data_IF_671289250124
#
_entry.id   IF_671289250124
#
_cell.length_a   1.000
_cell.length_b   1.000
_cell.length_c   1.000
_cell.angle_alpha   90.00
_cell.angle_beta   90.00
_cell.angle_gamma   90.00
#
_symmetry.space_group_name_H-M   'P 1'
#
loop_
_entity.id
_entity.type
_entity.pdbx_description
1 polymer ?
#
# COMPACT_ATOMS: atom_id res chain seq x y z
N UNK A 1 -6.33 45.68 4.84
CA UNK A 1 -7.11 45.09 4.07
C UNK A 1 -6.88 43.47 4.06
N UNK A 2 -7.33 43.11 4.60
CA UNK A 2 -7.00 41.46 5.13
C UNK A 2 -7.52 40.95 3.77
N UNK A 3 -6.22 40.65 2.80
CA UNK A 3 -6.38 39.44 1.84
C UNK A 3 -7.27 38.30 1.95
N UNK A 4 -8.59 37.92 1.52
CA UNK A 4 -9.30 36.97 1.55
C UNK A 4 -8.69 36.17 0.86
N UNK A 5 -7.72 34.92 1.82
CA UNK A 5 -6.92 34.17 0.97
C UNK A 5 -8.01 33.05 0.51
N UNK A 6 -8.12 32.69 -0.64
CA UNK A 6 -9.23 31.75 -1.32
C UNK A 6 -8.69 30.66 -1.07
N UNK A 7 -9.37 29.90 -0.48
CA UNK A 7 -9.61 28.61 -0.38
C UNK A 7 -9.33 27.80 -1.08
N UNK A 8 -8.39 26.97 -1.48
CA UNK A 8 -8.12 26.19 -2.65
C UNK A 8 -8.64 24.87 -1.83
N UNK A 9 -9.83 24.03 -2.76
CA UNK A 9 -10.03 22.91 -2.70
C UNK A 9 -10.09 21.99 -4.29
N UNK A 10 -9.73 20.32 -3.90
CA UNK A 10 -9.66 19.66 -4.97
C UNK A 10 -10.28 18.57 -5.04
N UNK A 11 -10.73 17.65 -5.91
CA UNK A 11 -11.41 16.54 -6.21
C UNK A 11 -10.76 15.61 -5.74
N UNK A 12 -11.55 14.34 -4.78
CA UNK A 12 -10.52 13.34 -4.78
C UNK A 12 -10.87 12.14 -6.25
N UNK A 13 -9.19 11.45 -6.06
CA UNK A 13 -9.24 10.71 -7.37
C UNK A 13 -10.50 9.72 -7.41
N UNK A 14 -10.68 9.04 -8.19
CA UNK A 14 -11.48 8.03 -8.35
C UNK A 14 -11.91 7.00 -7.48
N UNK A 15 -10.43 6.30 -7.01
CA UNK A 15 -9.95 5.43 -6.06
C UNK A 15 -10.58 6.09 -4.68
N UNK A 16 -9.80 7.34 -4.37
CA UNK A 16 -10.16 7.91 -3.25
C UNK A 16 -11.55 7.96 -2.81
N UNK A 17 -12.30 8.22 -3.75
CA UNK A 17 -13.37 8.02 -3.02
C UNK A 17 -14.10 7.27 -2.57
N UNK A 18 -13.67 5.92 -2.59
CA UNK A 18 -14.33 4.75 -1.48
C UNK A 18 -13.71 4.59 -0.35
N UNK A 19 -12.62 4.81 -0.07
CA UNK A 19 -11.90 5.02 1.56
C UNK A 19 -12.95 6.14 2.58
N UNK A 20 -13.39 6.85 1.69
CA UNK A 20 -14.38 7.58 3.21
C UNK A 20 -15.29 6.99 3.90
N UNK A 21 -16.25 6.24 2.80
CA UNK A 21 -17.13 5.44 2.80
C UNK A 21 -16.77 3.64 3.85
N UNK A 22 -15.83 3.32 3.63
CA UNK A 22 -15.48 2.06 4.13
C UNK A 22 -14.68 2.35 5.48
N UNK A 23 -13.77 3.10 5.95
CA UNK A 23 -12.52 3.38 6.83
C UNK A 23 -13.86 3.78 8.21
N UNK A 24 -12.81 2.95 9.24
CA UNK A 24 -13.29 3.15 10.82
C UNK A 24 -11.98 2.44 11.27
N UNK A 25 -12.41 2.29 12.78
CA UNK A 25 -11.83 1.14 13.54
C UNK A 25 -11.26 -0.32 13.29
N UNK A 26 -12.20 -0.67 12.46
CA UNK A 26 -12.19 -2.03 12.71
C UNK A 26 -11.47 -2.18 11.40
N UNK A 27 -10.99 -1.24 10.20
CA UNK A 27 -10.44 -0.90 8.47
C UNK A 27 -10.06 0.10 8.64
N UNK A 28 -9.02 0.72 8.97
CA UNK A 28 -8.36 1.88 9.06
C UNK A 28 -8.20 2.13 7.42
N UNK A 29 -7.89 1.49 6.55
CA UNK A 29 -7.08 2.22 5.34
C UNK A 29 -6.02 2.85 5.45
N UNK A 30 -5.22 2.82 6.41
CA UNK A 30 -4.00 3.68 7.20
C UNK A 30 -2.91 2.47 6.74
N UNK A 31 -2.22 2.95 4.95
CA UNK A 31 -1.17 2.02 5.09
C UNK A 31 0.34 3.00 5.88
N UNK A 32 1.52 2.10 6.08
CA UNK A 32 2.83 2.65 6.45
C UNK A 32 3.80 2.39 5.70
N UNK A 33 4.35 3.41 5.93
CA UNK A 33 6.00 3.52 4.94
C UNK A 33 6.93 3.41 5.73
N UNK A 34 8.13 3.29 6.48
CA UNK A 34 9.32 3.44 7.46
C UNK A 34 10.80 3.51 6.46
N UNK A 35 11.56 4.39 6.58
CA UNK A 35 12.72 4.74 6.34
C UNK A 35 13.83 4.40 7.75
N UNK A 36 14.46 3.34 7.49
CA UNK A 36 15.65 3.34 8.85
C UNK A 36 17.07 3.57 8.47
N UNK A 37 17.21 4.61 9.59
CA UNK A 37 18.76 5.33 9.41
C UNK A 37 19.48 4.98 9.56
N UNK A 38 21.26 5.48 10.33
CA UNK A 38 22.17 5.36 10.91
C UNK A 38 22.03 5.40 12.32
N UNK A 39 21.67 6.66 12.59
CA UNK A 39 21.62 7.43 13.90
C UNK A 39 20.12 7.06 14.51
N UNK A 40 19.88 7.53 15.62
CA UNK A 40 19.07 7.61 16.56
C UNK A 40 18.16 9.09 15.83
N UNK A 41 17.26 9.16 15.98
CA UNK A 41 16.02 10.11 15.37
C UNK A 41 15.91 11.07 16.23
N UNK A 42 16.23 12.52 16.39
CA UNK A 42 16.60 13.69 17.12
C UNK A 42 14.82 14.13 16.26
N UNK A 43 13.79 14.04 17.36
CA UNK A 43 12.25 14.28 17.20
C UNK A 43 11.84 15.66 17.32
N UNK A 44 12.69 16.86 17.43
CA UNK A 44 12.83 18.27 17.54
C UNK A 44 13.18 18.44 16.06
N UNK A 45 14.18 17.49 15.64
CA UNK A 45 14.51 18.06 14.30
C UNK A 45 13.71 17.63 12.78
N UNK A 46 13.03 16.10 13.62
CA UNK A 46 11.93 15.70 12.71
C UNK A 46 10.54 16.48 12.22
N UNK A 47 10.58 17.36 13.56
CA UNK A 47 9.37 18.28 13.60
C UNK A 47 9.48 19.42 12.76
N UNK A 48 10.88 19.91 13.02
CA UNK A 48 11.44 21.02 12.09
C UNK A 48 11.31 20.87 10.55
N UNK A 49 11.74 19.42 10.15
CA UNK A 49 11.96 18.76 9.22
C UNK A 49 10.49 18.65 8.37
N UNK A 50 9.48 18.23 8.78
CA UNK A 50 7.88 18.24 8.75
C UNK A 50 7.60 19.41 8.67
N UNK A 51 7.51 20.93 9.61
CA UNK A 51 7.55 21.88 9.00
C UNK A 51 7.45 22.67 8.11
N UNK A 52 8.89 22.36 7.55
CA UNK A 52 9.48 22.93 6.55
C UNK A 52 8.91 21.93 5.12
N UNK A 53 8.84 20.88 4.82
CA UNK A 53 8.39 20.10 4.08
C UNK A 53 6.91 20.14 3.77
N UNK A 54 6.30 20.15 4.53
CA UNK A 54 4.15 19.97 4.35
C UNK A 54 3.95 20.90 3.51
N UNK A 55 4.35 22.08 3.70
CA UNK A 55 3.70 23.44 2.92
C UNK A 55 4.35 23.05 1.30
N UNK A 56 5.00 22.66 1.14
CA UNK A 56 5.92 21.89 -0.06
C UNK A 56 5.04 20.81 -1.03
N UNK A 57 3.91 19.86 0.15
CA UNK A 57 3.29 19.17 -0.59
C UNK A 57 1.71 19.28 -0.40
N UNK A 58 1.37 19.93 -1.47
CA UNK A 58 -0.14 20.35 -1.57
C UNK A 58 -0.88 19.12 -1.53
N UNK A 59 -0.82 17.69 -1.97
CA UNK A 59 -1.86 17.21 -1.49
C UNK A 59 -1.20 16.35 0.03
N UNK A 60 -0.20 16.22 0.61
CA UNK A 60 -0.20 16.28 1.79
C UNK A 60 -1.17 17.20 2.78
N UNK A 61 -0.92 18.26 2.34
CA UNK A 61 -1.18 19.82 3.31
C UNK A 61 -2.95 20.13 3.27
N UNK A 62 -3.56 19.25 2.79
CA UNK A 62 -4.90 19.07 2.53
C UNK A 62 -5.86 18.66 3.81
N UNK A 63 -7.21 18.75 4.17
CA UNK A 63 -8.31 18.05 5.40
C UNK A 63 -9.22 17.56 4.24
N UNK A 64 -10.17 16.66 4.40
CA UNK A 64 -11.06 16.00 3.66
C UNK A 64 -12.41 16.33 4.31
N UNK A 65 -13.33 16.63 3.46
CA UNK A 65 -14.36 17.28 3.94
C UNK A 65 -15.96 16.32 2.98
N UNK A 66 -16.85 16.60 4.05
CA UNK A 66 -17.48 15.72 3.41
C UNK A 66 -18.87 17.12 3.15
N UNK A 67 -19.33 16.98 1.22
CA UNK A 67 -20.26 17.59 0.90
C UNK A 67 -21.67 16.60 0.62
N UNK A 68 -22.82 17.52 0.37
CA UNK A 68 -23.61 16.97 0.13
C UNK A 68 -23.76 15.46 -0.86
N UNK A 69 -22.82 15.81 -1.51
CA UNK A 69 -22.86 14.72 -2.80
C UNK A 69 -21.67 14.38 -3.07
N UNK A 70 -20.93 14.61 -2.41
CA UNK A 70 -18.94 13.79 -2.85
C UNK A 70 -18.34 14.47 -1.97
N UNK A 71 -17.28 13.87 -1.66
CA UNK A 71 -16.07 14.03 -0.52
C UNK A 71 -14.81 15.25 -1.65
N UNK A 72 -14.59 15.65 -0.47
CA UNK A 72 -13.15 17.03 -1.47
C UNK A 72 -12.29 17.45 -0.53
N UNK A 73 -11.07 17.54 -0.96
CA UNK A 73 -9.96 18.15 0.01
C UNK A 73 -9.72 19.72 -0.40
N UNK A 74 -10.21 19.89 1.08
CA UNK A 74 -9.79 21.50 1.07
C UNK A 74 -8.36 22.00 2.05
N UNK A 75 -7.70 23.44 1.55
CA UNK A 75 -6.21 23.19 2.30
C UNK A 75 -6.30 23.27 3.46
N UNK A 76 -5.67 22.89 4.22
CA UNK A 76 -5.32 22.77 5.34
C UNK A 76 -4.14 23.94 6.39
N UNK A 77 -4.81 25.00 6.96
CA UNK A 77 -4.02 25.79 7.28
C UNK A 77 -3.80 25.88 8.89
N UNK A 78 -3.65 24.62 9.37
CA UNK A 78 -3.55 24.51 10.66
C UNK A 78 -2.16 24.06 10.68
N UNK A 79 -1.33 24.14 11.80
CA UNK A 79 0.02 23.86 12.28
C UNK A 79 0.16 22.06 11.33
N UNK A 80 0.93 21.86 11.06
CA UNK A 80 2.01 20.21 11.19
C UNK A 80 1.49 19.43 12.36
N UNK A 81 0.71 18.21 12.03
CA UNK A 81 0.63 16.95 12.89
C UNK A 81 1.97 17.12 14.05
N UNK A 82 1.61 16.65 15.16
CA UNK A 82 2.85 16.64 16.16
C UNK A 82 3.37 15.18 15.98
N UNK A 83 4.93 15.41 15.68
CA UNK A 83 5.72 14.10 15.60
C UNK A 83 6.07 13.60 17.10
N UNK A 84 5.38 12.45 17.33
CA UNK A 84 5.81 11.88 18.48
C UNK A 84 6.47 10.72 18.19
N UNK A 85 7.10 9.59 19.46
CA UNK A 85 7.84 8.52 19.57
C UNK A 85 6.54 7.72 19.73
N UNK A 86 6.84 6.35 18.68
CA UNK A 86 6.16 5.38 18.52
C UNK A 86 4.96 4.53 19.92
N UNK A 87 4.12 4.56 20.40
CA UNK A 87 3.69 3.67 21.84
C UNK A 87 2.22 3.22 21.85
N UNK A 88 2.01 2.69 20.29
CA UNK A 88 0.95 2.03 19.85
C UNK A 88 0.92 1.07 18.63
N UNK A 89 0.13 0.34 18.45
CA UNK A 89 0.11 -0.55 17.68
C UNK A 89 0.03 0.27 16.11
N UNK A 90 0.89 -0.12 15.23
CA UNK A 90 -0.02 0.57 13.64
C UNK A 90 -0.95 0.67 13.31
N UNK A 91 -0.86 1.61 11.94
CA UNK A 91 -2.16 1.95 11.42
C UNK A 91 -3.51 2.01 11.77
N UNK A 92 -3.59 2.00 12.88
CA UNK A 92 -4.84 2.74 13.46
C UNK A 92 -5.01 3.80 12.31
N UNK A 93 -6.82 4.11 12.93
CA UNK A 93 -7.40 4.64 12.24
C UNK A 93 -7.37 6.32 12.78
N UNK A 94 -6.92 7.09 12.18
CA UNK A 94 -6.38 8.96 12.23
C UNK A 94 -7.68 9.45 12.27
N UNK A 95 -8.04 9.74 13.28
CA UNK A 95 -9.19 10.40 13.56
C UNK A 95 -8.59 12.36 13.55
N UNK A 96 -9.32 12.64 12.11
CA UNK A 96 -8.93 13.80 11.77
C UNK A 96 -8.89 15.27 13.07
N UNK A 97 -10.19 15.32 14.04
CA UNK A 97 -10.28 15.94 15.30
C UNK A 97 -9.11 15.89 16.28
N UNK A 98 -8.21 14.99 16.25
CA UNK A 98 -7.17 14.84 17.43
C UNK A 98 -5.80 15.13 16.22
N UNK A 99 -5.72 15.16 15.02
CA UNK A 99 -4.99 15.08 14.31
C UNK A 99 -4.74 16.81 13.60
N UNK A 100 -5.08 17.65 13.94
CA UNK A 100 -4.84 19.07 13.08
C UNK A 100 -5.86 18.43 11.97
N UNK A 101 -6.87 17.72 11.94
CA UNK A 101 -7.57 17.65 10.69
C UNK A 101 -7.02 16.84 9.32
N UNK A 102 -5.24 16.76 9.64
CA UNK A 102 -4.31 16.05 8.52
C UNK A 102 -4.39 14.49 8.48
N UNK A 103 -4.68 13.76 7.57
CA UNK A 103 -4.58 12.55 7.19
C UNK A 103 -3.57 11.41 6.82
N UNK A 104 -2.83 12.27 7.58
CA UNK A 104 -1.23 11.64 7.86
C UNK A 104 -0.97 11.19 9.30
N UNK A 105 -0.02 10.92 9.68
CA UNK A 105 0.99 10.80 10.81
C UNK A 105 2.13 10.72 10.65
N UNK A 106 3.46 11.41 11.44
CA UNK A 106 4.89 11.23 11.54
C UNK A 106 4.72 10.61 12.90
N UNK A 107 5.61 9.13 12.98
CA UNK A 107 5.79 9.00 14.22
C UNK A 107 7.67 8.20 13.98
N UNK A 108 8.16 7.92 15.38
CA UNK A 108 9.45 7.62 15.11
C UNK A 108 9.67 6.73 16.32
N UNK A 109 10.22 5.71 16.14
CA UNK A 109 10.98 4.30 16.66
C UNK A 109 12.48 4.10 16.77
N UNK A 110 13.10 4.78 18.11
CA UNK A 110 14.59 4.71 17.89
C UNK A 110 15.28 5.58 16.15
N UNK A 111 16.06 4.90 15.72
CA UNK A 111 16.49 5.13 14.47
C UNK A 111 15.40 4.81 13.01
N UNK A 112 14.35 4.81 13.34
CA UNK A 112 13.05 4.55 11.96
C UNK A 112 12.23 5.87 12.52
N UNK A 113 11.91 6.52 10.92
CA UNK A 113 11.11 7.31 10.84
C UNK A 113 9.78 6.45 10.32
N UNK A 114 8.67 6.75 10.61
CA UNK A 114 6.96 6.09 10.22
C UNK A 114 6.18 7.19 9.79
N UNK A 115 6.15 7.05 8.09
CA UNK A 115 4.81 7.27 7.77
C UNK A 115 3.51 6.64 7.87
N UNK A 116 2.43 7.41 8.22
CA UNK A 116 1.38 6.48 7.91
C UNK A 116 -0.03 7.59 7.37
N UNK A 117 -0.30 6.95 6.25
CA UNK A 117 -1.24 7.89 5.55
C UNK A 117 -2.67 6.98 5.37
N UNK A 118 -3.56 7.91 5.61
CA UNK A 118 -4.56 7.44 5.13
C UNK A 118 -5.02 7.61 3.69
N UNK A 119 -5.39 6.52 3.03
CA UNK A 119 -5.51 5.92 1.30
C UNK A 119 -5.81 6.61 0.55
N UNK A 120 -7.03 7.36 1.29
CA UNK A 120 -7.48 8.40 0.44
C UNK A 120 -6.83 9.95 0.05
N UNK A 121 -5.73 10.14 0.52
CA UNK A 121 -4.70 10.59 0.46
C UNK A 121 -3.94 10.55 -1.48
N UNK A 122 -2.85 9.45 -0.99
CA UNK A 122 -2.61 8.86 -1.58
C UNK A 122 -1.87 7.43 -2.05
N UNK A 123 -1.63 6.45 -3.20
CA UNK A 123 -1.02 5.03 -2.87
C UNK A 123 0.51 5.37 -2.31
N UNK A 124 1.40 4.22 -2.34
CA UNK A 124 2.56 3.93 -1.99
C UNK A 124 3.44 4.80 -2.46
N UNK A 125 3.12 4.64 -4.18
CA UNK A 125 4.09 5.65 -4.48
C UNK A 125 4.08 7.66 -4.35
N UNK A 126 3.05 7.91 -4.12
CA UNK A 126 3.29 9.16 -3.50
C UNK A 126 3.11 9.35 -1.95
N UNK A 127 3.12 8.02 -1.66
CA UNK A 127 3.62 8.33 0.13
C UNK A 127 5.44 8.26 0.13
N UNK A 128 6.00 7.20 -0.23
CA UNK A 128 7.09 7.00 -0.60
C UNK A 128 8.37 8.77 -1.00
N UNK A 129 6.95 9.12 -2.09
CA UNK A 129 7.59 10.95 -2.97
C UNK A 129 7.90 11.55 -1.00
N UNK A 130 6.80 11.66 -0.33
CA UNK A 130 6.83 12.15 0.67
C UNK A 130 7.70 12.04 1.51
N UNK A 131 7.69 11.05 1.91
CA UNK A 131 8.70 10.20 2.80
C UNK A 131 10.20 10.41 2.60
N UNK A 132 10.56 10.44 1.98
CA UNK A 132 12.20 10.54 1.31
C UNK A 132 12.30 11.91 1.22
N UNK A 133 11.64 13.00 1.12
CA UNK A 133 11.95 14.67 0.97
C UNK A 133 12.07 14.99 2.46
N UNK A 134 11.02 13.81 3.49
CA UNK A 134 10.68 14.28 4.99
C UNK A 134 12.32 13.93 5.34
N UNK A 135 12.52 12.69 4.84
CA UNK A 135 13.94 12.31 5.54
C UNK A 135 15.15 13.20 4.79
N UNK A 136 15.02 13.32 3.91
CA UNK A 136 16.23 14.30 3.18
C UNK A 136 16.19 15.66 3.73
N UNK A 137 14.49 15.87 4.23
CA UNK A 137 15.06 17.41 4.75
C UNK A 137 15.80 17.15 6.13
N UNK A 138 15.10 15.87 7.33
CA UNK A 138 15.89 15.59 8.33
C UNK A 138 16.92 15.96 8.32
N UNK A 139 17.71 14.50 7.14
CA UNK A 139 19.20 14.33 7.04
C UNK A 139 20.35 16.11 6.83
N UNK A 140 19.45 16.97 6.39
CA UNK A 140 20.04 18.49 6.40
C UNK A 140 19.60 18.77 7.18
N UNK A 141 19.22 18.65 8.45
CA UNK A 141 18.89 19.64 9.76
C UNK A 141 20.37 18.67 10.47
N UNK A 142 20.58 17.68 10.19
CA UNK A 142 20.97 17.11 11.80
C UNK A 142 22.43 16.92 11.05
N UNK A 143 23.03 16.61 9.52
CA UNK A 143 23.73 16.64 8.88
C UNK A 143 24.86 17.81 7.99
N UNK A 144 25.59 18.53 8.82
CA UNK A 144 25.95 19.97 8.17
C UNK A 144 26.47 19.89 6.76
N UNK A 145 27.21 18.67 6.45
CA UNK A 145 27.50 18.02 4.99
C UNK A 145 26.45 17.99 4.04
N UNK A 146 25.52 17.42 4.51
CA UNK A 146 24.90 17.56 3.18
C UNK A 146 24.24 19.12 3.29
N UNK A 147 23.58 19.69 4.45
CA UNK A 147 22.99 20.79 4.44
C UNK A 147 23.86 21.60 3.04
N UNK A 148 24.95 21.63 3.39
CA UNK A 148 25.62 22.89 2.46
C UNK A 148 25.66 22.95 0.80
N UNK A 149 25.02 20.97 0.34
CA UNK A 149 24.71 21.25 -0.69
C UNK A 149 23.07 21.03 -1.62
N UNK A 150 22.66 21.54 -0.84
CA UNK A 150 20.73 21.67 -1.27
C UNK A 150 19.96 22.84 -0.71
N UNK A 151 20.33 23.09 0.32
CA UNK A 151 19.61 24.15 1.19
C UNK A 151 18.21 23.37 1.05
N UNK A 152 16.90 24.33 1.74
CA UNK A 152 15.52 23.98 1.64
C UNK A 152 14.89 23.31 0.31
N UNK A 153 15.65 23.31 -0.34
CA UNK A 153 14.52 22.56 -1.79
C UNK A 153 14.41 20.88 -2.11
N UNK A 154 13.10 21.05 -2.50
CA UNK A 154 12.77 19.55 -2.89
C UNK A 154 13.95 19.28 -4.04
N UNK A 155 14.19 17.82 -4.36
CA UNK A 155 14.89 17.15 -5.02
C UNK A 155 14.10 17.17 -6.63
N UNK A 156 14.94 17.15 -7.63
CA UNK A 156 14.81 17.73 -8.91
C UNK A 156 13.46 16.50 -9.29
N UNK A 157 13.58 15.01 -8.46
CA UNK A 157 13.06 13.68 -9.11
C UNK A 157 11.53 14.20 -8.07
N UNK A 158 11.50 14.77 -7.61
CA UNK A 158 10.18 14.94 -6.79
C UNK A 158 8.80 15.15 -7.12
N UNK A 159 7.72 13.84 -7.70
CA UNK A 159 6.52 14.55 -8.16
C UNK A 159 6.11 15.71 -7.03
N UNK A 160 5.03 16.50 -7.39
CA UNK A 160 4.08 17.19 -7.09
C UNK A 160 2.56 17.57 -8.36
N UNK A 161 3.11 16.39 -9.01
CA UNK A 161 1.69 16.36 -10.07
C UNK A 161 0.53 15.92 -8.96
N UNK A 162 -0.52 16.69 -9.24
CA UNK A 162 -2.11 16.33 -8.60
C UNK A 162 -2.96 15.84 -9.68
N UNK A 163 -2.91 15.80 -10.70
CA UNK A 163 -3.68 15.44 -11.46
C UNK A 163 -4.31 13.89 -11.58
N UNK A 164 -5.38 14.00 -12.04
CA UNK A 164 -6.51 12.79 -12.04
C UNK A 164 -6.30 12.08 -12.80
N UNK A 165 -5.23 10.92 -13.00
CA UNK A 165 -5.07 10.36 -14.30
C UNK A 165 -6.12 9.56 -14.67
N UNK A 166 -6.94 8.80 -13.08
CA UNK A 166 -7.88 8.12 -14.08
C UNK A 166 -8.83 8.84 -15.54
N UNK A 167 -9.10 10.19 -14.52
CA UNK A 167 -9.91 11.01 -15.69
C UNK A 167 -9.28 11.42 -17.14
N UNK A 168 -7.79 11.89 -16.99
CA UNK A 168 -7.27 11.61 -18.05
C UNK A 168 -7.43 10.77 -18.94
N UNK A 169 -7.06 9.60 -18.68
CA UNK A 169 -6.85 8.34 -19.35
C UNK A 169 -8.25 7.50 -19.82
N UNK A 170 -9.34 8.16 -19.32
CA UNK A 170 -10.51 7.63 -19.20
C UNK A 170 -11.17 7.26 -20.84
N UNK A 171 -11.38 5.96 -21.18
CA UNK A 171 -12.12 6.01 -22.59
C UNK A 171 -13.28 5.46 -22.23
N UNK A 172 -14.62 5.55 -23.19
CA UNK A 172 -16.06 5.08 -23.15
C UNK A 172 -15.85 3.62 -23.19
N UNK A 173 -15.80 2.84 -22.40
CA UNK A 173 -15.68 1.50 -22.67
C UNK A 173 -16.78 0.57 -22.33
N UNK A 174 -17.32 -0.94 -23.12
CA UNK A 174 -18.45 -1.50 -22.47
C UNK A 174 -18.22 -1.99 -21.07
N UNK A 175 -19.11 -1.75 -19.87
CA UNK A 175 -18.17 -2.45 -18.52
C UNK A 175 -17.68 -4.20 -18.54
N UNK A 176 -16.57 -4.27 -18.24
CA UNK A 176 -16.56 -5.72 -17.54
C UNK A 176 -16.77 -5.23 -15.98
N UNK A 177 -17.50 -6.73 -15.63
CA UNK A 177 -18.39 -6.54 -13.97
C UNK A 177 -16.93 -7.44 -13.47
N UNK A 178 -17.19 -6.76 -12.29
CA UNK A 178 -16.27 -7.39 -11.11
C UNK A 178 -16.77 -8.61 -10.99
N UNK A 179 -15.07 -9.75 -10.59
CA UNK A 179 -15.63 -11.18 -10.60
C UNK A 179 -16.29 -10.92 -8.86
N UNK A 180 -17.56 -12.07 -8.93
CA UNK A 180 -18.07 -11.98 -7.55
C UNK A 180 -18.39 -13.03 -7.21
N UNK A 181 -17.43 -13.81 -7.69
CA UNK A 181 -17.55 -15.23 -7.16
C UNK A 181 -16.42 -15.39 -5.73
N UNK A 182 -16.84 -15.62 -4.31
CA UNK A 182 -15.99 -16.00 -3.32
C UNK A 182 -14.82 -16.60 -3.66
N UNK A 183 -13.59 -16.36 -3.38
CA UNK A 183 -12.17 -16.93 -2.89
C UNK A 183 -12.41 -17.91 -1.56
N UNK A 184 -11.60 -18.63 -1.20
CA UNK A 184 -11.18 -19.20 -0.09
C UNK A 184 -10.74 -17.70 1.14
N UNK A 185 -11.32 -18.42 2.22
CA UNK A 185 -11.01 -16.76 3.26
C UNK A 185 -10.10 -17.97 4.56
N UNK A 186 -8.82 -17.45 4.88
CA UNK A 186 -8.40 -17.81 5.97
C UNK A 186 -9.08 -17.57 7.04
N UNK A 187 -10.14 -19.08 7.45
CA UNK A 187 -11.02 -18.79 8.71
C UNK A 187 -10.00 -19.53 9.82
N UNK A 188 -8.87 -19.14 10.11
CA UNK A 188 -7.65 -19.12 11.41
C UNK A 188 -8.34 -18.63 12.24
N UNK A 189 -8.24 -18.95 13.87
CA UNK A 189 -7.85 -18.17 14.89
C UNK A 189 -7.01 -16.94 15.01
N UNK A 190 -7.64 -16.35 15.87
CA UNK A 190 -6.90 -14.60 15.63
C UNK A 190 -6.17 -14.44 17.10
N UNK A 191 -5.41 -12.88 16.92
CA UNK A 191 -5.12 -12.71 17.77
C UNK A 191 -6.25 -11.66 18.75
N UNK A 192 -6.37 -11.01 20.22
CA UNK A 192 -7.28 -10.19 20.50
C UNK A 192 -7.67 -9.05 19.85
N UNK A 193 -8.63 -8.55 19.91
CA UNK A 193 -8.93 -7.29 19.51
C UNK A 193 -8.04 -6.10 19.69
N UNK A 194 -7.24 -5.61 18.67
CA UNK A 194 -6.34 -4.54 18.61
C UNK A 194 -5.09 -4.73 18.44
N UNK A 195 -4.90 -5.97 18.53
CA UNK A 195 -3.26 -6.52 18.48
C UNK A 195 -3.11 -7.01 17.10
N UNK A 196 -1.93 -6.85 16.38
CA UNK A 196 -1.39 -6.93 14.99
C UNK A 196 0.00 -7.56 14.71
N UNK A 197 0.06 -8.38 14.52
CA UNK A 197 1.38 -9.11 14.13
C UNK A 197 2.12 -8.83 12.88
N UNK A 198 3.22 -8.38 13.01
CA UNK A 198 4.07 -8.26 11.85
C UNK A 198 5.50 -9.10 11.53
N UNK A 199 5.31 -9.13 10.42
CA UNK A 199 7.07 -10.40 9.86
C UNK A 199 7.04 -10.17 8.58
N UNK A 200 8.71 -9.20 9.44
CA UNK A 200 9.18 -9.09 8.08
C UNK A 200 10.48 -10.33 7.76
N UNK A 201 10.53 -10.64 6.46
CA UNK A 201 11.44 -11.52 5.70
C UNK A 201 12.05 -10.31 4.71
N UNK A 202 13.94 -10.23 5.15
CA UNK A 202 14.83 -9.89 4.58
C UNK A 202 15.71 -10.90 3.67
N UNK A 203 15.71 -10.61 2.83
CA UNK A 203 16.08 -11.48 1.39
C UNK A 203 16.94 -10.64 0.32
N UNK A 204 18.05 -10.96 0.07
CA UNK A 204 19.24 -10.58 -1.31
C UNK A 204 18.21 -10.43 -2.37
N UNK A 205 17.89 -9.46 -3.19
CA UNK A 205 17.02 -9.02 -4.43
C UNK A 205 18.55 -10.13 -5.35
N UNK A 206 19.23 -10.13 -5.52
CA UNK A 206 20.36 -10.84 -6.52
C UNK A 206 20.26 -12.35 -6.25
N UNK A 207 19.64 -12.79 -4.66
CA UNK A 207 19.74 -14.22 -4.73
C UNK A 207 18.15 -14.52 -5.64
N UNK A 208 16.81 -14.03 -5.25
CA UNK A 208 15.84 -13.80 -5.29
C UNK A 208 15.75 -13.98 -7.30
N UNK A 209 16.38 -12.73 -7.48
CA UNK A 209 16.82 -12.69 -9.57
C UNK A 209 17.52 -14.06 -9.94
N UNK A 210 18.14 -14.79 -9.19
CA UNK A 210 18.50 -16.03 -9.53
C UNK A 210 17.63 -16.93 -9.73
N UNK A 211 16.79 -17.10 -8.43
CA UNK A 211 15.69 -17.84 -8.28
C UNK A 211 15.00 -18.05 -9.66
N UNK A 212 14.03 -16.37 -9.66
CA UNK A 212 13.27 -16.25 -10.78
C UNK A 212 13.40 -16.88 -11.94
N UNK A 213 15.37 -16.22 -12.32
CA UNK A 213 15.25 -16.50 -13.83
C UNK A 213 15.63 -18.08 -14.03
N UNK A 214 15.33 -19.28 -12.96
CA UNK A 214 15.63 -20.42 -12.66
C UNK A 214 14.11 -20.87 -13.34
N UNK A 215 13.02 -20.08 -12.76
CA UNK A 215 11.78 -20.81 -12.93
C UNK A 215 10.86 -19.73 -14.26
N UNK A 216 12.15 -18.75 -15.16
CA UNK A 216 11.02 -18.45 -16.00
C UNK A 216 10.27 -16.78 -15.68
N UNK A 217 10.28 -17.01 -14.13
CA UNK A 217 9.38 -15.92 -13.79
C UNK A 217 9.85 -14.23 -13.23
N UNK A 218 8.31 -13.32 -13.05
CA UNK A 218 8.77 -12.35 -12.39
C UNK A 218 9.28 -12.33 -10.49
N UNK A 219 10.14 -11.16 -10.07
CA UNK A 219 10.28 -11.69 -8.36
C UNK A 219 8.31 -11.67 -7.93
N UNK A 220 7.70 -10.60 -8.42
CA UNK A 220 6.34 -10.59 -8.20
C UNK A 220 5.46 -12.21 -8.01
N UNK A 221 5.64 -12.34 -9.59
CA UNK A 221 4.79 -14.02 -9.78
C UNK A 221 5.32 -15.18 -8.98
N UNK A 222 6.44 -14.92 -8.54
CA UNK A 222 6.94 -15.97 -7.89
C UNK A 222 6.81 -15.76 -6.38
N UNK A 223 6.69 -14.69 -5.25
CA UNK A 223 6.46 -14.48 -4.62
C UNK A 223 4.97 -14.90 -4.24
N UNK A 224 4.27 -14.13 -5.57
CA UNK A 224 2.56 -14.62 -5.21
C UNK A 224 2.30 -16.06 -5.13
N UNK A 225 3.23 -16.92 -6.02
CA UNK A 225 3.23 -17.82 -5.93
C UNK A 225 3.59 -18.51 -4.71
N UNK A 226 4.69 -18.38 -3.83
CA UNK A 226 5.11 -19.03 -2.92
C UNK A 226 4.01 -18.68 -1.84
N UNK A 227 3.09 -17.76 -1.83
CA UNK A 227 2.19 -17.43 -0.97
C UNK A 227 0.90 -18.36 -1.14
N UNK A 228 0.55 -18.34 -2.73
CA UNK A 228 -0.32 -19.44 -2.89
C UNK A 228 -0.25 -20.68 -2.70
N UNK A 229 1.14 -21.55 -2.72
CA UNK A 229 1.58 -22.66 -2.88
C UNK A 229 1.59 -22.88 -0.88
N UNK A 230 1.90 -21.99 -0.12
CA UNK A 230 1.50 -21.94 1.31
C UNK A 230 0.32 -22.11 2.18
N UNK A 231 -0.94 -21.75 0.95
CA UNK A 231 -2.14 -21.68 1.71
C UNK A 231 -2.61 -23.19 1.23
N UNK A 232 -2.09 -23.22 -0.13
CA UNK A 232 -2.46 -24.72 -0.76
C UNK A 232 -1.91 -25.93 0.28
N UNK A 233 -0.59 -26.24 0.98
CA UNK A 233 0.08 -27.27 1.52
C UNK A 233 -0.44 -26.68 3.04
N UNK A 234 -0.68 -25.78 3.26
CA UNK A 234 -1.27 -25.21 4.75
C UNK A 234 -2.90 -25.52 5.49
N UNK A 235 -3.34 -25.04 4.41
CA UNK A 235 -5.23 -24.90 4.41
C UNK A 235 -5.63 -26.02 3.28
N UNK A 236 -5.16 -26.60 2.61
CA UNK A 236 -5.77 -27.53 2.10
C UNK A 236 -4.85 -29.22 1.88
N UNK A 237 -4.03 -29.22 2.69
CA UNK A 237 -2.95 -29.84 2.83
C UNK A 237 -2.79 -30.91 1.53
N UNK A 238 -2.41 -30.55 0.38
CA UNK A 238 -2.60 -30.74 -1.22
C UNK A 238 -3.58 -31.24 -1.34
N UNK A 239 -5.02 -30.97 -0.71
CA UNK A 239 -5.99 -31.67 -1.26
C UNK A 239 -6.79 -30.70 -2.39
N UNK A 240 -7.72 -31.38 -3.30
CA UNK A 240 -8.46 -30.68 -4.04
C UNK A 240 -9.80 -29.40 -3.45
N UNK A 241 -9.90 -28.92 -3.98
CA UNK A 241 -10.98 -27.20 -3.23
C UNK A 241 -11.76 -26.91 -4.34
N UNK A 242 -12.75 -26.53 -3.84
CA UNK A 242 -13.87 -25.77 -4.64
C UNK A 242 -13.55 -24.34 -4.85
N UNK A 243 -13.06 -24.01 -3.69
CA UNK A 243 -12.69 -22.53 -3.87
C UNK A 243 -11.36 -21.95 -3.61
N UNK A 244 -11.71 -21.38 -5.10
CA UNK A 244 -9.89 -20.69 -5.73
C UNK A 244 -9.57 -20.01 -4.52
N UNK A 245 -7.91 -20.04 -4.30
CA UNK A 245 -7.25 -19.20 -3.61
C UNK A 245 -6.95 -18.06 -4.51
N UNK A 246 -7.31 -16.98 -3.96
CA UNK A 246 -7.06 -15.61 -4.77
C UNK A 246 -6.22 -14.53 -4.22
N UNK A 247 -4.97 -14.09 -4.83
CA UNK A 247 -4.33 -13.03 -4.46
C UNK A 247 -4.68 -11.82 -5.25
N UNK A 248 -5.08 -10.87 -4.38
CA UNK A 248 -5.15 -9.24 -4.91
C UNK A 248 -4.22 -9.20 -5.50
N UNK A 249 -3.66 -8.55 -6.68
CA UNK A 249 -2.48 -7.62 -6.76
C UNK A 249 -2.89 -6.23 -7.00
N UNK A 250 -2.16 -5.30 -6.78
CA UNK A 250 -2.61 -3.72 -7.13
C UNK A 250 -1.22 -3.35 -8.46
N UNK A 251 -1.56 -3.03 -9.62
CA UNK A 251 -1.15 -2.69 -10.54
C UNK A 251 -0.88 -1.27 -10.34
N UNK A 252 0.66 -0.87 -10.81
CA UNK A 252 0.50 1.03 -10.90
C UNK A 252 0.51 0.91 -12.35
N UNK A 253 -0.37 2.04 -12.32
CA UNK A 253 -0.72 2.40 -14.00
C UNK A 253 0.70 3.10 -14.39
N UNK A 254 1.10 3.96 -13.90
CA UNK A 254 1.85 5.15 -14.24
C UNK A 254 2.90 4.63 -15.50
N UNK A 255 3.56 3.45 -15.15
CA UNK A 255 4.47 3.06 -16.67
C UNK A 255 3.35 2.96 -17.85
N UNK A 256 2.23 2.67 -17.66
CA UNK A 256 1.12 2.09 -18.93
C UNK A 256 0.58 3.32 -19.71
N UNK A 257 0.93 4.56 -18.69
CA UNK A 257 -0.19 5.52 -19.19
C UNK A 257 0.55 7.11 -18.85
N UNK A 258 1.71 7.03 -18.95
CA UNK A 258 3.09 7.90 -18.84
C UNK A 258 2.51 8.99 -17.70
N UNK A 259 2.10 8.36 -16.56
CA UNK A 259 1.56 9.53 -15.62
C UNK A 259 3.00 9.51 -14.40
N UNK A 260 3.00 10.89 -13.89
CA UNK A 260 3.68 11.31 -12.63
C UNK A 260 3.25 11.75 -11.25
N UNK A 261 1.21 11.45 -11.51
CA UNK A 261 0.74 11.75 -10.23
C UNK A 261 1.29 11.21 -9.26
N UNK A 262 0.72 12.05 -8.25
CA UNK A 262 1.12 11.72 -6.41
C UNK A 262 -0.04 11.19 -6.54
N UNK A 263 -1.46 11.26 -7.07
CA UNK A 263 -2.56 10.48 -6.40
C UNK A 263 -2.99 9.54 -6.71
N UNK A 264 -3.98 8.70 -6.02
CA UNK A 264 -3.49 7.17 -6.35
C UNK A 264 -3.66 7.18 -7.63
N UNK A 265 -3.18 6.31 -8.42
CA UNK A 265 -3.58 5.35 -9.74
C UNK A 265 -2.60 4.20 -9.95
N UNK A 266 -3.94 3.40 -9.76
CA UNK A 266 -3.74 1.50 -10.11
C UNK A 266 -5.07 0.91 -10.04
N UNK A 267 -4.88 -0.05 -10.21
CA UNK A 267 -6.27 -1.02 -10.12
C UNK A 267 -5.65 -2.23 -9.83
N UNK A 268 -6.55 -3.17 -9.37
CA UNK A 268 -6.46 -4.52 -8.62
C UNK A 268 -6.74 -5.61 -10.11
N UNK A 269 -5.89 -6.28 -9.92
CA UNK A 269 -6.17 -7.69 -10.43
C UNK A 269 -6.13 -8.96 -9.92
N UNK A 270 -6.27 -10.08 -9.94
CA UNK A 270 -6.88 -11.26 -8.86
C UNK A 270 -6.01 -12.22 -9.53
N UNK A 271 -4.56 -13.02 -8.87
CA UNK A 271 -4.00 -13.98 -9.60
C UNK A 271 -4.88 -15.22 -8.75
N UNK A 272 -5.48 -15.90 -9.61
CA UNK A 272 -6.20 -17.20 -9.06
C UNK A 272 -5.55 -18.42 -9.57
N UNK A 273 -5.47 -19.34 -8.38
CA UNK A 273 -5.52 -21.44 -8.25
C UNK A 273 -6.59 -21.51 -8.08
N UNK A 274 -6.99 -22.61 -8.60
CA UNK A 274 -8.30 -23.55 -8.47
C UNK A 274 -7.90 -25.00 -8.12
N UNK A 275 -7.38 -25.76 -6.98
CA UNK A 275 -7.11 -26.74 -6.55
C UNK A 275 -8.06 -27.50 -7.10
N UNK A 276 -7.92 -28.12 -8.41
CA UNK A 276 -9.05 -29.39 -8.93
C UNK A 276 -8.20 -31.00 -8.93
N UNK A 277 -7.46 -30.79 -9.15
CA UNK A 277 -6.47 -32.28 -9.46
C UNK A 277 -6.00 -32.78 -7.65
N UNK A 278 -5.80 -34.18 -7.59
CA UNK A 278 -5.60 -34.54 -6.35
C UNK A 278 -4.35 -34.41 -5.74
N UNK A 279 -3.06 -33.57 -6.40
CA UNK A 279 -1.67 -33.13 -6.49
C UNK A 279 -1.63 -31.98 -7.32
N UNK A 280 -0.43 -30.91 -6.49
CA UNK A 280 -0.01 -30.31 -7.78
C UNK A 280 1.81 -29.98 -7.56
N UNK A 281 2.76 -29.96 -8.30
CA UNK A 281 3.67 -29.54 -7.98
C UNK A 281 4.04 -27.92 -7.79
N UNK A 282 4.70 -27.26 -7.28
CA UNK A 282 5.01 -26.00 -7.07
C UNK A 282 5.11 -25.30 -8.42
N UNK A 283 6.14 -25.99 -9.12
CA UNK A 283 6.02 -25.37 -10.79
C UNK A 283 4.71 -25.33 -11.08
N UNK A 284 3.97 -26.21 -11.50
CA UNK A 284 2.08 -26.07 -11.88
C UNK A 284 1.88 -24.78 -10.90
N UNK A 285 1.99 -24.35 -10.00
CA UNK A 285 1.33 -23.63 -9.18
C UNK A 285 1.61 -22.27 -9.72
N UNK A 286 2.86 -22.35 -9.93
CA UNK A 286 3.67 -20.90 -10.30
C UNK A 286 3.23 -21.07 -11.59
N UNK A 287 2.86 -22.19 -12.68
CA UNK A 287 2.60 -21.35 -13.88
C UNK A 287 1.14 -21.10 -13.85
N UNK A 288 0.72 -21.30 -13.28
CA UNK A 288 -0.89 -21.25 -13.23
C UNK A 288 -1.56 -20.10 -12.76
N UNK A 289 -0.52 -19.30 -11.56
CA UNK A 289 -0.08 -18.10 -10.91
C UNK A 289 -0.02 -17.05 -11.76
N UNK A 290 1.10 -17.15 -12.11
CA UNK A 290 1.64 -16.64 -13.78
C UNK A 290 1.17 -16.55 -14.47
N UNK A 291 0.16 -17.31 -15.33
CA UNK A 291 -0.15 -17.48 -16.28
C UNK A 291 -1.52 -16.05 -16.01
N UNK A 292 -2.17 -16.60 -14.99
CA UNK A 292 -3.76 -15.88 -14.24
C UNK A 292 -3.17 -14.56 -14.60
N UNK A 293 -2.03 -13.18 -13.65
CA UNK A 293 -1.37 -12.69 -13.59
C UNK A 293 -1.38 -11.94 -15.13
N UNK A 294 -0.42 -12.46 -16.16
CA UNK A 294 -0.06 -12.21 -17.29
C UNK A 294 -1.22 -12.00 -18.58
N UNK A 295 -2.11 -13.19 -17.93
CA UNK A 295 -3.51 -12.24 -18.68
C UNK A 295 -4.26 -11.29 -18.65
N UNK A 296 -4.20 -10.51 -17.34
CA UNK A 296 -4.45 -9.63 -16.94
C UNK A 296 -4.30 -8.28 -17.02
N UNK A 297 -2.75 -7.97 -17.38
CA UNK A 297 -1.15 -7.10 -17.53
C UNK A 297 -1.65 -6.82 -18.68
N UNK A 298 -1.77 -6.39 -19.33
CA UNK A 298 -2.35 -5.67 -21.18
C UNK A 298 -2.83 -3.77 -20.50
N UNK A 299 -2.35 -3.43 -21.27
CA UNK A 299 -2.72 -1.79 -21.26
C UNK A 299 -4.19 -1.61 -21.39
N UNK A 300 -5.01 -2.50 -22.40
CA UNK A 300 -6.26 -2.30 -23.17
C UNK A 300 -7.35 -2.93 -21.88
N UNK A 301 -6.31 -4.20 -21.12
CA UNK A 301 -7.18 -4.33 -19.90
C UNK A 301 -7.38 -3.86 -18.73
N UNK A 302 -6.51 -3.10 -18.22
CA UNK A 302 -6.14 -2.26 -17.53
C UNK A 302 -6.84 -0.93 -17.53
N UNK A 303 -7.01 -0.53 -18.79
CA UNK A 303 -8.16 0.91 -19.11
C UNK A 303 -9.20 0.33 -19.04
N UNK A 304 -9.65 -0.59 -19.14
CA UNK A 304 -11.25 -1.39 -19.10
C UNK A 304 -11.25 -1.34 -17.58
N UNK A 305 -10.55 -1.56 -16.51
CA UNK A 305 -10.49 -2.14 -15.44
C UNK A 305 -10.95 -0.86 -14.22
N UNK A 306 -10.28 0.40 -14.92
CA UNK A 306 -10.35 1.75 -14.23
C UNK A 306 -11.45 2.09 -14.95
N UNK A 307 -11.71 2.25 -16.60
CA UNK A 307 -13.05 3.27 -17.00
C UNK A 307 -14.10 2.58 -16.65
N UNK A 308 -14.11 1.30 -16.26
CA UNK A 308 -15.70 0.72 -15.42
C UNK A 308 -16.47 1.86 -14.24
N UNK A 309 -14.91 2.28 -13.34
CA UNK A 309 -15.35 2.56 -12.10
C UNK A 309 -15.46 4.37 -12.72
N UNK A 310 -14.82 4.67 -13.30
CA UNK A 310 -14.86 6.30 -14.00
C UNK A 310 -15.75 6.60 -14.67
N UNK A 311 -16.63 5.63 -15.14
CA UNK A 311 -18.03 5.81 -16.34
C UNK A 311 -18.99 5.75 -14.92
N UNK A 312 -18.71 5.07 -13.99
CA UNK A 312 -20.32 5.20 -13.04
C UNK A 312 -20.18 6.87 -12.09
N UNK A 313 -18.85 7.30 -11.81
CA UNK A 313 -18.65 8.56 -11.53
C UNK A 313 -19.37 9.66 -12.38
N UNK A 314 -18.69 9.65 -13.86
CA UNK A 314 -19.48 10.27 -14.72
C UNK A 314 -20.84 10.47 -15.36
N UNK A 315 -21.32 9.63 -14.50
CA UNK A 315 -23.14 9.13 -14.83
C UNK A 315 -23.96 10.58 -14.15
N UNK A 316 -24.20 10.78 -15.49
CA UNK A 316 -25.26 12.27 -14.42
C UNK A 316 -26.59 12.03 -13.69
N UNK A 317 -27.05 10.80 -14.00
CA UNK A 317 -28.12 10.38 -12.86
C UNK A 317 -27.53 9.92 -11.41
N UNK A 318 -26.16 10.02 -11.23
CA UNK A 318 -25.71 9.46 -10.01
C UNK A 318 -25.33 10.87 -9.38
N UNK A 319 -25.02 12.12 -10.13
CA UNK A 319 -24.29 13.15 -9.74
C UNK A 319 -25.18 13.64 -8.59
N UNK A 320 -26.67 13.90 -8.78
CA UNK A 320 -27.90 14.23 -7.98
C UNK A 320 -28.02 13.05 -6.44
N UNK A 321 -27.51 12.09 -6.74
CA UNK A 321 -27.76 11.36 -5.13
C UNK A 321 -27.18 11.53 -4.46
N UNK A 322 -27.42 12.08 -3.05
CA UNK A 322 -26.71 11.90 -2.03
C UNK A 322 -25.72 10.98 -1.42
N UNK A 323 -24.49 11.54 -0.87
CA UNK A 323 -23.91 10.98 -0.53
C UNK A 323 -23.85 10.33 0.19
N UNK A 324 -24.25 10.20 1.29
CA UNK A 324 -24.71 9.27 2.35
C UNK A 324 -25.17 7.68 1.41
N UNK A 325 -25.92 7.67 0.44
CA UNK A 325 -26.65 6.96 -0.32
C UNK A 325 -25.50 6.08 -1.19
N UNK A 326 -24.99 6.61 -1.74
CA UNK A 326 -23.79 6.29 -2.38
C UNK A 326 -22.70 5.95 -1.11
N UNK A 327 -22.39 6.23 -0.43
CA UNK A 327 -21.30 5.21 0.89
C UNK A 327 -22.16 3.77 0.90
N UNK A 328 -23.11 4.21 0.85
CA UNK A 328 -23.57 2.62 1.53
C UNK A 328 -24.00 1.47 0.05
N UNK A 329 -24.28 2.14 -1.20
CA UNK A 329 -23.64 1.32 -2.56
C UNK A 329 -22.32 0.72 -2.65
N UNK A 330 -21.23 1.38 -1.96
CA UNK A 330 -20.20 1.71 -1.98
C UNK A 330 -19.46 0.28 -1.31
N UNK A 331 -19.58 0.63 -0.14
CA UNK A 331 -19.49 -0.11 1.20
C UNK A 331 -20.25 -1.61 0.78
N UNK A 332 -21.26 -2.05 0.34
CA UNK A 332 -21.81 -3.12 -0.43
C UNK A 332 -21.08 -3.47 -1.31
N UNK A 333 -20.75 -3.05 -2.49
CA UNK A 333 -19.63 -3.33 -3.83
C UNK A 333 -18.46 -3.67 -2.53
N UNK A 334 -17.84 -2.82 -2.40
CA UNK A 334 -16.70 -3.32 -1.56
C UNK A 334 -16.11 -4.34 -0.62
N UNK A 335 -17.06 -4.73 -0.09
CA UNK A 335 -17.53 -5.88 0.84
C UNK A 335 -17.50 -7.20 -0.02
N UNK A 336 -18.25 -7.12 -1.13
CA UNK A 336 -18.48 -8.00 -2.14
C UNK A 336 -17.28 -8.42 -3.00
N UNK A 337 -16.66 -7.99 -3.23
CA UNK A 337 -14.88 -7.49 -4.44
C UNK A 337 -13.99 -7.78 -2.77
N UNK A 338 -14.11 -7.61 -1.75
CA UNK A 338 -13.40 -8.14 -0.72
C UNK A 338 -12.94 -9.43 -0.56
N UNK A 339 -14.22 -10.21 -0.22
CA UNK A 339 -14.76 -11.50 0.02
C UNK A 339 -14.24 -12.03 -1.55
N UNK A 340 -14.10 -11.59 -2.63
CA UNK A 340 -13.30 -12.03 -4.23
C UNK A 340 -12.10 -12.66 -3.52
N UNK A 341 -11.24 -12.35 -2.89
CA UNK A 341 -10.21 -12.28 -2.77
C UNK A 341 -9.54 -13.23 -0.88
N UNK A 342 -8.57 -14.01 -1.15
CA UNK A 342 -7.87 -14.57 0.39
C UNK A 342 -7.11 -13.70 0.90
N UNK A 343 -6.15 -12.75 -0.29
CA UNK A 343 -5.68 -11.73 0.34
C UNK A 343 -5.39 -10.79 -0.43
N UNK A 344 -4.73 -9.69 0.25
CA UNK A 344 -3.52 -8.90 -0.67
C UNK A 344 -2.14 -9.03 -0.85
N UNK A 345 -1.57 -8.83 -1.65
CA UNK A 345 0.37 -8.99 -2.17
C UNK A 345 0.47 -7.38 -2.92
N UNK A 346 1.04 -6.26 -2.12
CA UNK A 346 1.04 -5.21 -2.67
C UNK A 346 2.76 -5.06 -2.97
N UNK A 347 2.69 -4.66 -4.00
CA UNK A 347 4.92 -4.49 -4.21
C UNK A 347 4.79 -2.86 -4.31
N UNK A 348 5.07 -1.82 -3.84
CA UNK A 348 5.84 -0.82 -4.20
C UNK A 348 6.97 -0.19 -4.91
N UNK A 349 7.89 -1.64 -4.89
CA UNK A 349 9.11 -1.79 -5.87
C UNK A 349 10.43 -1.12 -5.35
N UNK A 350 11.21 -0.90 -6.42
CA UNK A 350 12.31 -0.37 -5.53
C UNK A 350 12.24 1.26 -5.25
N UNK A 351 12.64 1.17 -4.06
CA UNK A 351 13.18 2.52 -3.27
C UNK A 351 14.11 3.25 -3.98
N UNK A 352 14.64 4.43 -4.75
CA UNK A 352 15.56 4.97 -5.14
C UNK A 352 15.58 6.11 -4.47
N UNK A 353 16.96 6.14 -4.30
CA UNK A 353 17.40 7.18 -2.92
C UNK A 353 18.34 8.29 -3.84
N UNK A 354 18.43 9.15 -3.84
CA UNK A 354 19.58 10.28 -4.21
C UNK A 354 21.23 10.18 -3.41
N UNK A 355 22.28 9.88 -4.08
CA UNK A 355 23.43 9.43 -3.74
C UNK A 355 24.12 9.75 -2.36
N UNK A 356 23.47 11.02 -2.35
CA UNK A 356 24.11 11.77 -1.07
C UNK A 356 23.45 11.95 0.09
N UNK A 357 21.95 10.71 0.25
CA UNK A 357 21.76 10.35 1.28
C UNK A 357 22.12 9.04 1.54
N UNK A 358 22.65 8.32 0.91
CA UNK A 358 22.26 6.96 0.67
C UNK A 358 23.38 6.36 2.11
N UNK A 359 24.60 6.86 2.17
CA UNK A 359 25.35 6.28 3.46
C UNK A 359 24.43 6.93 4.80
N UNK A 360 23.41 7.46 4.87
CA UNK A 360 23.00 7.66 6.19
C UNK A 360 21.11 6.54 6.67
N UNK A 361 20.98 6.09 5.24
CA UNK A 361 19.50 5.36 4.96
C UNK A 361 19.86 3.77 5.22
N UNK A 362 19.99 3.01 6.10
CA UNK A 362 19.89 1.95 6.32
C UNK A 362 18.32 0.62 5.06
N UNK A 363 17.57 1.22 5.29
CA UNK A 363 16.46 0.45 4.89
C UNK A 363 15.02 0.97 4.96
N UNK A 364 14.20 0.21 4.20
CA UNK A 364 12.89 0.62 3.83
C UNK A 364 12.09 -0.45 4.45
N UNK A 365 11.48 -0.17 4.85
CA UNK A 365 9.61 -1.29 5.44
C UNK A 365 8.56 -0.44 4.73
N UNK A 366 7.43 -1.32 4.70
CA UNK A 366 6.07 -1.08 4.50
C UNK A 366 5.41 -1.97 4.41
N UNK A 367 3.59 -1.28 5.26
CA UNK A 367 2.89 -2.56 5.31
C UNK A 367 1.54 -2.19 5.00
N UNK A 368 0.34 -2.83 5.14
CA UNK A 368 -0.91 -2.24 4.80
C UNK A 368 -1.68 -3.01 6.02
N UNK A 369 -2.67 -2.48 6.58
CA UNK A 369 -3.38 -3.04 7.50
C UNK A 369 -4.75 -4.25 6.85
N UNK A 370 -5.08 -5.30 7.86
CA UNK A 370 -6.26 -6.03 7.20
C UNK A 370 -7.31 -5.40 6.85
N UNK A 371 -8.17 -6.06 5.63
CA UNK A 371 -9.53 -5.53 5.91
C UNK A 371 -10.37 -6.88 5.62
N UNK A 372 -11.85 -6.37 5.43
CA UNK A 372 -13.17 -7.43 5.79
C UNK A 372 -12.47 -8.95 4.87
N UNK A 373 -12.71 -9.72 5.96
CA UNK A 373 -12.42 -11.28 5.24
C UNK A 373 -10.92 -11.32 4.93
N UNK A 374 -9.97 -10.51 4.83
CA UNK A 374 -8.58 -10.60 4.89
C UNK A 374 -7.78 -10.70 6.06
N UNK A 375 -7.58 -11.66 6.85
CA UNK A 375 -7.00 -11.31 8.08
C UNK A 375 -5.58 -11.67 8.26
N UNK A 376 -5.06 -11.62 6.58
CA UNK A 376 -3.10 -11.30 6.68
C UNK A 376 -3.32 -10.64 5.18
N UNK A 377 -1.92 -9.60 5.41
CA UNK A 377 -2.07 -9.33 3.94
C UNK A 377 -0.40 -9.33 3.78
N UNK A 378 0.26 -9.31 2.69
CA UNK A 378 1.78 -9.19 2.25
C UNK A 378 1.74 -7.79 1.72
N UNK A 379 3.18 -7.15 1.72
CA UNK A 379 3.72 -5.89 1.26
C UNK A 379 5.38 -6.05 1.35
N UNK A 380 5.53 -6.03 -0.27
CA UNK A 380 6.99 -5.64 -0.88
C UNK A 380 7.30 -4.62 -0.90
N UNK A 381 8.53 -4.37 -0.42
CA UNK A 381 9.61 -3.08 -1.31
C UNK A 381 10.99 -3.75 -1.07
N UNK A 382 11.37 -2.87 -1.99
CA UNK A 382 13.23 -2.94 -1.93
C UNK A 382 14.43 -1.98 -2.12
N UNK A 383 15.15 -2.34 -1.23
CA UNK A 383 16.28 -0.75 -1.28
C UNK A 383 17.66 -1.29 -1.28
N UNK A 384 18.47 -0.95 -2.37
CA UNK A 384 19.55 -1.34 -2.53
C UNK A 384 19.37 -3.14 -3.01
N UNK A 385 20.38 -3.65 -2.70
CA UNK A 385 20.45 -5.34 -2.91
C UNK A 385 19.32 -5.94 -1.34
N UNK A 386 18.05 -5.20 -1.31
CA UNK A 386 17.69 -5.97 -0.04
C UNK A 386 15.82 -5.81 -0.27
N UNK A 387 15.70 -6.90 -0.62
CA UNK A 387 14.00 -6.91 -0.47
C UNK A 387 13.32 -7.43 0.83
N UNK A 388 12.13 -6.55 1.19
CA UNK A 388 11.57 -6.70 2.49
C UNK A 388 9.90 -7.54 1.57
N UNK A 389 9.92 -8.71 2.50
CA UNK A 389 8.50 -9.01 2.27
C UNK A 389 7.54 -8.86 3.62
N UNK A 390 6.88 -8.48 3.98
CA UNK A 390 5.89 -8.56 5.23
C UNK A 390 5.03 -8.54 5.27
N UNK A 391 4.73 -9.39 6.08
CA UNK A 391 3.35 -10.44 6.29
C UNK A 391 2.59 -9.60 7.26
N UNK A 392 1.30 -8.57 7.06
CA UNK A 392 0.34 -8.00 8.36
C UNK A 392 -0.65 -8.67 8.75
N UNK A 393 -0.70 -9.76 9.66
CA UNK A 393 -1.16 -10.36 9.78
C UNK A 393 -2.11 -10.12 11.61
N UNK A 394 -3.93 -10.41 11.71
CA UNK A 394 -4.42 -10.41 13.04
C UNK A 394 -4.50 -12.35 12.98
N UNK A 395 -3.73 -13.22 12.84
CA UNK A 395 -4.03 -14.67 12.80
C UNK A 395 -2.77 -15.48 14.47
N UNK A 396 -3.12 -15.77 14.60
CA UNK A 396 -2.62 -16.21 15.96
C UNK A 396 -1.51 -17.32 15.58
N UNK A 397 -1.71 -17.88 14.41
CA UNK A 397 -0.91 -19.16 14.10
C UNK A 397 0.06 -18.34 13.08
N UNK A 398 1.21 -18.86 12.86
CA UNK A 398 2.23 -18.34 11.92
C UNK A 398 2.43 -19.28 10.39
N UNK A 399 1.56 -21.03 10.61
CA UNK A 399 2.10 -21.42 9.71
C UNK A 399 2.23 -21.15 8.44
N UNK A 400 1.28 -20.26 7.91
CA UNK A 400 1.11 -19.85 6.31
C UNK A 400 2.46 -18.73 6.48
N UNK A 401 2.87 -17.83 7.35
CA UNK A 401 4.12 -17.50 7.32
C UNK A 401 5.64 -18.23 7.08
N UNK A 402 5.79 -18.94 7.63
CA UNK A 402 6.76 -20.27 7.78
C UNK A 402 6.53 -21.11 6.76
N UNK A 403 5.71 -21.50 6.30
CA UNK A 403 5.57 -22.06 4.91
C UNK A 403 6.29 -21.68 3.45
N UNK A 404 5.90 -19.91 3.81
CA UNK A 404 6.21 -19.38 2.60
C UNK A 404 7.93 -19.01 2.76
N UNK A 405 8.39 -18.74 4.12
CA UNK A 405 9.17 -18.79 3.80
C UNK A 405 10.54 -19.79 3.83
N UNK A 406 10.27 -20.94 4.48
CA UNK A 406 10.78 -22.05 4.04
C UNK A 406 10.89 -22.48 2.86
N UNK A 407 9.87 -21.69 1.80
CA UNK A 407 10.15 -22.93 0.02
C UNK A 407 11.11 -21.49 -0.46
N UNK A 408 11.46 -20.24 -0.23
CA UNK A 408 12.54 -19.46 -0.49
C UNK A 408 13.56 -20.08 0.43
N UNK A 409 13.97 -20.30 1.46
CA UNK A 409 14.95 -20.95 1.73
C UNK A 409 15.28 -22.30 1.10
N UNK A 410 14.31 -23.03 0.72
CA UNK A 410 14.45 -24.01 -0.02
C UNK A 410 15.17 -24.17 -1.51
N UNK A 411 15.00 -22.66 -1.88
CA UNK A 411 15.52 -22.72 -3.25
C UNK A 411 16.34 -21.68 -3.28
N UNK A 412 17.28 -21.74 -2.19
CA UNK A 412 18.59 -21.50 -2.26
C UNK A 412 18.73 -19.62 -1.80
N UNK A 413 16.94 -18.91 -1.12
CA UNK A 413 17.75 -17.90 -0.68
C UNK A 413 17.28 -17.84 0.78
N UNK A 414 18.49 -16.83 0.88
CA UNK A 414 18.84 -16.39 1.95
C UNK A 414 17.66 -15.60 2.85
N UNK A 415 17.01 -15.64 4.11
CA UNK A 415 16.14 -14.94 4.75
C UNK A 415 16.33 -14.55 6.15
N UNK A 416 16.43 -13.50 6.65
CA UNK A 416 16.45 -12.94 8.07
C UNK A 416 14.91 -12.42 8.35
N UNK A 417 14.58 -12.88 9.41
CA UNK A 417 13.26 -12.41 9.84
C UNK A 417 13.33 -11.69 11.20
N UNK A 418 12.59 -10.58 10.90
CA UNK A 418 12.27 -9.64 12.34
C UNK A 418 10.70 -9.80 12.41
N UNK A 419 10.34 -9.23 13.33
CA UNK A 419 8.98 -9.48 14.20
C UNK A 419 8.61 -8.61 15.09
N UNK A 420 7.75 -8.05 15.57
CA UNK A 420 7.07 -7.31 16.45
C UNK A 420 7.40 -7.51 17.55
N UNK A 421 7.08 -9.35 17.90
CA UNK A 421 7.08 -9.81 18.85
C UNK A 421 5.70 -10.20 19.50
N UNK A 422 4.80 -9.94 18.34
CA UNK A 422 3.24 -10.40 18.79
C UNK A 422 2.46 -12.07 18.51
N UNK A 423 3.37 -12.95 18.56
CA UNK A 423 3.13 -14.46 17.73
C UNK A 423 3.45 -15.32 19.49
N UNK A 424 1.90 -15.63 19.66
CA UNK A 424 2.16 -16.80 20.91
C UNK A 424 2.96 -17.92 20.22
N UNK A 425 3.14 -18.70 20.90
CA UNK A 425 4.07 -20.43 20.67
C UNK A 425 2.99 -21.32 20.75
#
# INVERSE_FOLDING_TARGET
>A
MSKTRSIRWDKLDNTANLFPSIAGESMTNVYRISVTLTDEIDSEKLQEALDIVLPKFGLFNVRLRMGVFWNYFEENGKKAPKVHEENTFPCRFIRPNKNHSYLFRVTYYKNRINLEVFHVLTDGMGGINFLRELTYQYLRLTHPEIAKLKGDSLTQGTSLNREDSFVKNYKSSKPSGFNRQKAYLLKLEKVPDGEFGLIHGMMPVSQLKQVCHRYGVSINDYLVACFVWSVYQECFHGMPNDMPVRVAVPVNLRPYFDSVTTKNFFVMISAEFRPQNSSYTFEEVLKIVTDSINSQISKEHLEDLFSYSVSNQKNLLMRPVPLFIKNLAMKAVYTQSALANTTTITNIGNIKVEPEYEPYITGFYSFIPMSKGQPMKGTICSYRDTLVFTFSSILADTMIQRSFFKKLVNDGVEVTIETNGEYYD
#
